data_IF_493864634853
#
_entry.id   IF_493864634853
#
_cell.length_a   1.000
_cell.length_b   1.000
_cell.length_c   1.000
_cell.angle_alpha   90.00
_cell.angle_beta   90.00
_cell.angle_gamma   90.00
#
_symmetry.space_group_name_H-M   'P 1'
#
loop_
_entity.id
_entity.type
_entity.pdbx_description
1 polymer ?
#
# COMPACT_ATOMS: atom_id res chain seq x y z
N UNK A 1 16.72 -13.07 6.26
CA UNK A 1 17.08 -12.36 4.96
C UNK A 1 15.95 -11.57 4.36
N UNK A 2 15.51 -9.90 4.76
CA UNK A 2 14.68 -9.35 4.21
C UNK A 2 15.23 -8.30 2.71
N UNK A 3 14.90 -9.02 2.10
CA UNK A 3 16.08 -8.40 0.65
C UNK A 3 15.57 -7.18 0.41
N UNK A 4 16.05 -6.01 0.37
CA UNK A 4 15.53 -4.27 0.21
C UNK A 4 15.28 -4.46 -1.01
N UNK A 5 14.26 -5.16 -1.35
CA UNK A 5 13.65 -4.44 -2.63
C UNK A 5 13.11 -3.35 -3.41
N UNK A 6 13.44 -2.50 -3.80
CA UNK A 6 12.83 -1.40 -4.26
C UNK A 6 11.85 -1.35 -4.97
N UNK A 7 10.28 -0.80 -4.32
CA UNK A 7 9.50 -0.61 -4.93
C UNK A 7 9.06 -0.59 -6.54
N UNK A 8 8.51 -1.90 -7.16
CA UNK A 8 8.49 -1.25 -9.05
C UNK A 8 7.77 -0.48 -8.70
N UNK A 9 7.52 0.49 -10.07
CA UNK A 9 6.36 1.86 -10.26
C UNK A 9 4.73 1.60 -10.21
N UNK A 10 4.47 0.39 -10.39
CA UNK A 10 2.92 0.08 -9.49
C UNK A 10 2.86 0.23 -8.25
N UNK A 11 3.64 -0.60 -7.35
CA UNK A 11 3.59 -0.37 -6.16
C UNK A 11 3.97 1.08 -5.61
N UNK A 12 5.23 1.65 -6.43
CA UNK A 12 5.23 3.08 -5.62
C UNK A 12 4.13 4.21 -6.25
N UNK A 13 3.29 3.71 -7.05
CA UNK A 13 2.25 4.23 -7.50
C UNK A 13 0.75 3.93 -6.43
N UNK A 14 0.50 2.88 -6.18
CA UNK A 14 0.04 2.26 -5.32
C UNK A 14 0.10 2.66 -3.55
N UNK A 15 1.21 2.88 -3.51
CA UNK A 15 1.41 3.15 -1.79
C UNK A 15 1.07 4.56 -1.61
N UNK A 16 1.71 5.59 -2.92
CA UNK A 16 1.15 7.42 -3.08
C UNK A 16 -0.11 7.00 -2.78
N UNK A 17 -0.79 6.20 -3.68
CA UNK A 17 -2.64 6.64 -3.29
C UNK A 17 -3.13 6.05 -2.09
N UNK A 18 -2.41 4.94 -1.56
CA UNK A 18 -2.67 4.65 -0.34
C UNK A 18 -2.59 6.08 0.78
N UNK A 19 -1.17 6.83 0.51
CA UNK A 19 -0.81 7.87 1.32
C UNK A 19 -1.60 8.88 0.94
N UNK A 20 -1.83 9.24 -0.01
CA UNK A 20 -3.13 10.54 -0.26
C UNK A 20 -4.29 10.40 -0.46
N UNK A 21 -4.98 8.94 0.26
CA UNK A 21 -6.15 8.43 0.05
C UNK A 21 -6.78 8.92 -1.18
N UNK A 22 -5.96 8.84 -2.47
CA UNK A 22 -6.77 8.70 -3.39
C UNK A 22 -7.49 7.41 -4.03
N UNK A 23 -7.85 6.98 -5.11
CA UNK A 23 -8.40 5.80 -5.46
C UNK A 23 -7.05 5.58 -6.51
N UNK A 24 -7.03 4.39 -6.78
CA UNK A 24 -6.10 3.39 -6.91
C UNK A 24 -6.46 3.37 -8.78
N UNK A 25 -6.28 4.76 -9.62
CA UNK A 25 -7.08 4.19 -11.03
C UNK A 25 -6.72 2.85 -11.85
N UNK A 26 -8.02 2.66 -12.57
CA UNK A 26 -7.39 1.17 -13.71
C UNK A 26 -7.13 -0.39 -12.88
N UNK A 27 -7.61 -0.43 -11.60
CA UNK A 27 -7.31 -1.68 -10.75
C UNK A 27 -8.74 -2.25 -10.31
N UNK A 28 -9.07 -3.26 -10.83
CA UNK A 28 -9.99 -4.34 -10.12
C UNK A 28 -10.19 -4.66 -8.76
N UNK A 29 -10.93 -5.02 -7.94
CA UNK A 29 -10.89 -5.13 -6.67
C UNK A 29 -9.83 -6.33 -6.01
N UNK A 30 -9.74 -7.43 -7.67
CA UNK A 30 -9.13 -8.44 -7.37
C UNK A 30 -7.37 -8.51 -7.11
N UNK A 31 -6.95 -7.19 -7.79
CA UNK A 31 -5.75 -6.87 -8.39
C UNK A 31 -5.34 -6.05 -7.20
N UNK A 32 -6.36 -4.87 -6.51
CA UNK A 32 -6.05 -4.30 -5.92
C UNK A 32 -5.83 -4.93 -4.31
N UNK A 33 -6.53 -5.90 -3.88
CA UNK A 33 -6.15 -6.79 -2.73
C UNK A 33 -4.96 -7.58 -2.77
N UNK A 34 -4.50 -7.88 -3.95
CA UNK A 34 -3.30 -8.66 -4.46
C UNK A 34 -2.47 -7.86 -4.06
N UNK A 35 -2.37 -6.43 -4.77
CA UNK A 35 -1.16 -5.56 -4.50
C UNK A 35 -1.06 -5.25 -3.54
N UNK A 36 -2.23 -4.88 -1.81
CA UNK A 36 -2.23 -4.66 -0.31
C UNK A 36 -1.25 -6.15 -0.03
N UNK A 37 -2.25 -7.01 -0.37
CA UNK A 37 -1.28 -7.99 0.08
C UNK A 37 0.49 -8.38 -0.17
N UNK A 38 0.88 -8.12 -1.33
CA UNK A 38 2.06 -7.62 -1.83
C UNK A 38 2.80 -7.02 -0.77
N UNK A 39 2.12 -5.46 -0.41
CA UNK A 39 2.80 -4.85 0.05
C UNK A 39 2.90 -4.89 1.46
N UNK A 40 2.25 -5.51 2.10
CA UNK A 40 1.98 -6.18 3.26
C UNK A 40 2.40 -6.91 3.91
N UNK A 41 2.62 -8.14 2.90
CA UNK A 41 4.08 -9.42 3.24
C UNK A 41 5.05 -9.23 2.71
N UNK A 42 5.38 -7.58 2.07
CA UNK A 42 6.53 -7.17 2.39
C UNK A 42 7.14 -5.63 3.45
N UNK A 43 6.07 -5.66 4.42
CA UNK A 43 5.69 -4.88 5.86
C UNK A 43 6.33 -3.72 5.57
N UNK A 44 5.39 -3.20 4.03
CA UNK A 44 5.54 -1.56 3.64
C UNK A 44 4.11 -1.31 3.91
N UNK A 45 3.41 -2.20 3.95
CA UNK A 45 1.71 -1.44 4.70
C UNK A 45 1.24 -2.52 5.76
N UNK A 46 0.12 -2.53 6.47
CA UNK A 46 -0.28 -2.78 7.31
C UNK A 46 -2.27 -2.68 7.04
N UNK A 47 -2.70 -3.58 7.21
CA UNK A 47 -3.86 -3.55 7.63
C UNK A 47 -4.79 -2.76 8.73
N UNK A 48 -5.32 -1.52 8.75
CA UNK A 48 -5.77 -1.15 9.93
C UNK A 48 -7.45 -1.84 10.06
N UNK A 49 -7.88 -2.35 11.15
CA UNK A 49 -9.09 -1.97 12.04
C UNK A 49 -9.55 -0.67 11.87
N UNK A 50 -10.50 0.14 11.33
CA UNK A 50 -11.32 1.24 11.17
C UNK A 50 -12.00 0.64 12.47
N UNK A 51 -12.15 1.08 13.87
CA UNK A 51 -13.18 1.06 14.76
C UNK A 51 -13.67 2.02 14.43
N UNK A 52 -15.03 1.99 14.32
CA UNK A 52 -16.17 3.05 14.16
C UNK A 52 -16.30 3.68 13.12
N UNK A 53 -16.03 3.31 11.68
CA UNK A 53 -17.19 3.41 11.08
C UNK A 53 -17.87 2.10 9.92
N UNK A 54 -18.55 1.81 10.20
CA UNK A 54 -19.63 0.48 9.87
C UNK A 54 -20.02 0.99 8.12
N UNK A 55 -18.76 1.30 7.38
CA UNK A 55 -18.70 1.26 5.70
C UNK A 55 -18.13 0.30 5.16
N UNK A 56 -18.32 -0.78 5.28
CA UNK A 56 -18.38 -1.89 4.48
C UNK A 56 -17.12 -2.76 5.05
N UNK A 57 -16.98 -4.08 3.78
CA UNK A 57 -15.93 -4.79 4.49
C UNK A 57 -14.31 -4.39 3.60
N UNK A 58 -14.06 -3.17 3.57
CA UNK A 58 -12.92 -2.32 3.51
C UNK A 58 -12.17 -1.97 4.68
N UNK A 59 -11.39 -3.06 4.30
CA UNK A 59 -9.78 -2.89 5.25
C UNK A 59 -9.43 -1.62 5.09
N UNK A 60 -9.44 -0.30 5.65
CA UNK A 60 -8.15 0.31 5.20
C UNK A 60 -6.99 0.19 5.47
N UNK A 61 -6.17 0.44 4.62
CA UNK A 61 -4.56 0.09 4.24
C UNK A 61 -3.93 1.55 4.97
N UNK A 62 -2.88 1.40 5.61
CA UNK A 62 -1.82 2.59 5.97
C UNK A 62 -0.45 2.10 5.92
N UNK A 63 0.33 3.19 5.09
CA UNK A 63 1.70 2.79 5.18
C UNK A 63 2.79 2.30 6.15
N UNK A 64 3.78 1.63 6.40
CA UNK A 64 4.46 1.45 7.68
C UNK A 64 5.43 2.43 7.30
N UNK A 65 6.71 3.24 8.35
CA UNK A 65 7.65 3.77 8.39
C UNK A 65 8.65 2.96 7.41
N UNK A 66 8.92 1.54 7.48
CA UNK A 66 9.26 1.28 6.13
C UNK A 66 8.81 1.23 4.97
N UNK A 67 7.63 1.38 4.78
CA UNK A 67 6.80 1.42 3.21
C UNK A 67 6.93 2.72 3.20
N UNK A 68 7.45 3.71 3.75
CA UNK A 68 6.99 5.58 3.69
C UNK A 68 8.20 5.38 3.46
N UNK A 69 9.47 5.08 3.68
CA UNK A 69 11.03 4.96 3.18
C UNK A 69 10.97 4.33 2.05
N UNK A 70 10.69 3.87 1.94
CA UNK A 70 10.61 2.56 0.55
C UNK A 70 9.81 3.13 -1.08
N UNK A 71 8.74 4.03 -0.52
CA UNK A 71 8.41 4.84 -1.14
C UNK A 71 9.28 6.41 -1.62
N UNK A 72 9.52 6.59 -0.84
CA UNK A 72 10.77 8.09 -1.06
C UNK A 72 11.76 7.88 -1.57
N UNK A 73 12.12 6.00 -1.73
CA UNK A 73 13.13 6.06 -2.29
C UNK A 73 12.71 5.57 -3.79
N UNK A 74 11.97 5.36 -4.05
CA UNK A 74 11.06 5.33 -5.27
C UNK A 74 10.90 6.19 -5.97
N UNK A 75 10.45 7.39 -5.29
CA UNK A 75 10.12 8.96 -6.06
C UNK A 75 10.90 10.05 -6.66
N UNK A 76 12.28 9.83 -5.69
CA UNK A 76 13.82 10.28 -6.00
C UNK A 76 14.75 9.98 -7.48
N UNK A 77 13.90 9.02 -8.04
CA UNK A 77 14.25 8.55 -9.17
C UNK A 77 14.04 9.29 -10.85
#
# INVERSE_FOLDING_TARGET
MSAQHTPTPAQAHAMHCIKTREPIPRMTRGRLAHMYSKLVARGWAEYCRVGDRTDGPHACVRLTGAGSAALAKAGAA
#
